data_IF_004374447888
#
_entry.id   IF_004374447888
#
_cell.length_a   1.000
_cell.length_b   1.000
_cell.length_c   1.000
_cell.angle_alpha   90.00
_cell.angle_beta   90.00
_cell.angle_gamma   90.00
#
_symmetry.space_group_name_H-M   'P 1'
#
loop_
_entity.id
_entity.type
_entity.pdbx_description
1 polymer ?
#
# COMPACT_ATOMS: atom_id res chain seq x y z
N UNK A 1 -19.08 -39.31 -30.58
CA UNK A 1 -18.03 -38.48 -30.02
C UNK A 1 -16.85 -39.77 -29.23
N UNK A 2 -15.33 -38.78 -28.46
CA UNK A 2 -14.55 -39.64 -28.59
C UNK A 2 -14.18 -41.13 -28.34
N UNK A 3 -15.10 -41.37 -27.52
CA UNK A 3 -15.15 -42.53 -26.41
C UNK A 3 -15.72 -43.84 -27.60
N UNK A 4 -16.78 -42.61 -28.56
CA UNK A 4 -17.19 -43.75 -29.99
C UNK A 4 -16.47 -44.00 -30.61
N UNK A 5 -15.09 -43.00 -30.81
CA UNK A 5 -13.84 -43.99 -32.08
C UNK A 5 -12.83 -44.45 -31.49
N UNK A 6 -12.88 -44.72 -30.05
CA UNK A 6 -12.36 -45.46 -28.97
C UNK A 6 -12.86 -46.47 -29.12
N UNK A 7 -14.07 -47.29 -29.65
CA UNK A 7 -14.47 -48.23 -28.73
C UNK A 7 -14.72 -48.58 -27.65
N UNK A 8 -15.01 -47.72 -26.65
CA UNK A 8 -15.03 -47.28 -25.23
C UNK A 8 -14.16 -47.43 -24.61
N UNK A 9 -12.62 -47.25 -25.15
CA UNK A 9 -11.36 -47.67 -24.30
C UNK A 9 -11.13 -46.32 -23.53
N UNK A 10 -11.82 -46.33 -22.19
CA UNK A 10 -10.79 -45.39 -21.68
C UNK A 10 -9.49 -44.86 -21.24
N UNK A 11 -8.96 -45.96 -21.71
CA UNK A 11 -7.34 -45.70 -21.69
C UNK A 11 -6.83 -44.93 -22.84
N UNK A 12 -7.38 -45.00 -23.84
CA UNK A 12 -7.50 -44.35 -24.91
C UNK A 12 -7.66 -42.90 -25.27
N UNK A 13 -9.10 -42.38 -24.50
CA UNK A 13 -9.49 -41.59 -23.86
C UNK A 13 -8.55 -40.09 -22.93
N UNK A 14 -7.78 -41.36 -21.79
CA UNK A 14 -7.29 -40.80 -20.83
C UNK A 14 -5.75 -40.22 -21.64
N UNK A 15 -5.28 -41.19 -22.56
CA UNK A 15 -3.85 -40.55 -23.20
C UNK A 15 -4.52 -39.72 -23.92
N UNK A 16 -5.34 -39.18 -25.12
CA UNK A 16 -5.70 -38.26 -25.47
C UNK A 16 -5.38 -36.98 -25.21
N UNK A 17 -6.38 -37.02 -23.86
CA UNK A 17 -6.35 -35.80 -22.59
C UNK A 17 -4.95 -35.29 -22.41
N UNK A 18 -4.23 -35.97 -22.11
CA UNK A 18 -2.32 -35.86 -21.42
C UNK A 18 -1.75 -35.69 -22.61
N UNK A 19 -1.98 -36.42 -24.10
CA UNK A 19 -1.14 -35.09 -24.70
C UNK A 19 -1.69 -34.03 -25.56
N UNK A 20 -3.33 -33.62 -25.57
CA UNK A 20 -3.72 -32.48 -25.51
C UNK A 20 -2.86 -31.02 -24.54
N UNK A 21 -3.07 -32.24 -23.37
CA UNK A 21 -2.74 -30.91 -22.25
C UNK A 21 -1.48 -30.47 -22.58
N UNK A 22 -0.09 -31.49 -22.32
CA UNK A 22 1.32 -31.65 -22.72
C UNK A 22 1.55 -30.68 -23.63
N UNK A 23 0.69 -30.95 -24.97
CA UNK A 23 1.05 -29.95 -26.16
C UNK A 23 0.74 -28.34 -25.85
N UNK A 24 -0.81 -28.17 -24.96
CA UNK A 24 -1.16 -27.02 -24.93
C UNK A 24 -0.53 -26.41 -23.46
N UNK A 25 0.69 -27.18 -22.64
CA UNK A 25 1.26 -26.59 -21.63
C UNK A 25 0.62 -26.86 -20.47
N UNK A 26 -0.68 -27.28 -20.18
CA UNK A 26 -1.76 -27.76 -19.16
C UNK A 26 -1.17 -28.73 -18.24
N UNK A 27 0.50 -28.84 -17.97
CA UNK A 27 0.69 -30.13 -17.15
C UNK A 27 0.13 -29.76 -15.83
N UNK A 28 -0.33 -29.12 -15.09
CA UNK A 28 -1.06 -29.32 -14.14
C UNK A 28 -2.29 -28.88 -13.77
N UNK A 29 -2.79 -28.46 -14.62
CA UNK A 29 -4.09 -27.44 -14.58
C UNK A 29 -5.14 -28.32 -15.25
N UNK A 30 -5.54 -29.41 -15.37
CA UNK A 30 -6.64 -30.52 -15.97
C UNK A 30 -7.12 -30.80 -14.44
N UNK A 31 -8.30 -30.57 -14.84
CA UNK A 31 -9.16 -30.76 -13.46
C UNK A 31 -10.28 -32.37 -14.43
N UNK A 32 -10.66 -33.56 -12.43
CA UNK A 32 -10.50 -34.91 -13.46
C UNK A 32 -11.93 -34.93 -13.73
N UNK A 33 -12.54 -33.83 -13.22
CA UNK A 33 -14.18 -33.94 -13.52
C UNK A 33 -14.40 -32.24 -13.90
N UNK A 34 -15.33 -31.59 -14.96
CA UNK A 34 -16.01 -30.97 -15.07
C UNK A 34 -17.08 -30.80 -16.00
N UNK A 35 -17.90 -29.83 -15.95
CA UNK A 35 -18.86 -29.62 -17.08
C UNK A 35 -18.38 -29.48 -18.56
N UNK A 36 -19.38 -29.01 -19.87
CA UNK A 36 -19.45 -28.78 -20.60
C UNK A 36 -17.97 -27.22 -20.92
N UNK A 37 -18.45 -26.64 -19.61
CA UNK A 37 -16.70 -25.51 -19.72
C UNK A 37 -16.23 -25.41 -18.59
N UNK A 38 -15.02 -25.11 -18.67
CA UNK A 38 -14.56 -24.62 -17.09
C UNK A 38 -15.08 -24.21 -16.23
N UNK A 39 -14.88 -24.65 -14.60
CA UNK A 39 -15.50 -23.84 -13.78
C UNK A 39 -15.40 -22.39 -13.40
N UNK A 40 -16.21 -21.37 -13.61
CA UNK A 40 -16.45 -19.81 -13.65
C UNK A 40 -15.75 -19.06 -12.33
N UNK A 41 -15.45 -20.58 -11.24
CA UNK A 41 -14.46 -19.88 -9.91
C UNK A 41 -13.13 -19.70 -11.01
N UNK A 42 -12.97 -20.25 -12.01
CA UNK A 42 -11.75 -19.82 -12.13
C UNK A 42 -11.74 -18.39 -12.39
N UNK A 43 -12.49 -17.69 -12.80
CA UNK A 43 -12.27 -16.47 -13.25
C UNK A 43 -12.70 -15.66 -12.04
N UNK A 44 -13.59 -15.92 -11.53
CA UNK A 44 -13.39 -14.77 -9.47
C UNK A 44 -12.05 -15.52 -9.20
N UNK A 45 -11.01 -16.54 -9.24
CA UNK A 45 -9.90 -16.40 -8.69
C UNK A 45 -9.13 -15.45 -9.45
N UNK A 46 -9.02 -14.92 -10.68
CA UNK A 46 -8.37 -14.34 -11.34
C UNK A 46 -8.70 -12.72 -11.23
N UNK A 47 -10.18 -12.42 -11.05
CA UNK A 47 -10.46 -11.20 -10.72
C UNK A 47 -9.88 -10.83 -9.45
N UNK A 48 -10.13 -12.03 -8.28
CA UNK A 48 -9.62 -11.76 -7.06
C UNK A 48 -8.16 -11.90 -6.82
N UNK A 49 -7.07 -12.07 -7.58
CA UNK A 49 -5.96 -11.87 -8.18
C UNK A 49 -6.02 -10.15 -8.19
N UNK A 50 -6.64 -9.71 -8.83
CA UNK A 50 -6.37 -8.44 -9.69
C UNK A 50 -7.02 -7.27 -8.25
N UNK A 51 -8.06 -7.72 -7.54
CA UNK A 51 -8.57 -7.06 -6.84
C UNK A 51 -7.61 -6.90 -5.50
N UNK A 52 -6.54 -8.06 -5.08
CA UNK A 52 -5.54 -8.02 -4.08
C UNK A 52 -4.77 -6.77 -4.56
N UNK A 53 -4.31 -6.68 -5.73
CA UNK A 53 -3.45 -5.61 -6.42
C UNK A 53 -3.59 -4.26 -6.29
N UNK A 54 -5.23 -4.34 -6.64
CA UNK A 54 -5.65 -3.00 -6.37
C UNK A 54 -6.07 -2.37 -4.80
N UNK A 55 -5.98 -3.30 -4.51
CA UNK A 55 -6.11 -3.17 -2.87
C UNK A 55 -4.74 -2.84 -2.17
N UNK A 56 -3.51 -3.22 -2.42
CA UNK A 56 -2.26 -2.79 -2.15
C UNK A 56 -2.06 -1.64 -2.63
N UNK A 57 -2.21 -0.97 -4.01
CA UNK A 57 -2.13 0.07 -4.74
C UNK A 57 -2.90 1.14 -4.05
N UNK A 58 -4.00 1.24 -4.20
CA UNK A 58 -5.10 2.25 -3.33
C UNK A 58 -4.68 2.18 -2.38
N UNK A 59 -3.68 1.40 -1.36
CA UNK A 59 -3.59 2.02 -0.17
C UNK A 59 -2.17 2.45 -0.44
N UNK A 60 -1.16 2.44 -0.99
CA UNK A 60 -0.14 3.39 -1.62
C UNK A 60 -0.73 5.03 -1.49
N UNK A 61 -1.48 4.81 -2.75
CA UNK A 61 -2.09 5.35 -3.44
C UNK A 61 -2.87 6.43 -2.10
N UNK A 62 -3.42 6.32 -1.40
CA UNK A 62 -4.15 6.93 0.04
C UNK A 62 -3.12 7.49 1.06
N UNK A 63 -2.22 6.72 0.89
CA UNK A 63 -0.62 7.30 1.53
C UNK A 63 -0.45 8.35 1.65
N UNK A 64 -0.27 8.03 -0.21
CA UNK A 64 0.71 9.57 -1.23
C UNK A 64 -0.13 10.70 -1.20
N UNK A 65 -1.75 10.54 -0.88
CA UNK A 65 -3.01 11.07 -0.93
C UNK A 65 -2.34 12.34 0.36
N UNK A 66 -2.29 11.71 1.57
CA UNK A 66 -2.16 12.02 2.66
C UNK A 66 -1.01 12.64 2.53
N UNK A 67 -0.04 12.42 2.60
CA UNK A 67 1.52 12.77 2.89
C UNK A 67 1.48 14.25 2.09
N UNK A 68 0.59 14.22 1.13
CA UNK A 68 0.73 15.22 0.21
C UNK A 68 -0.32 16.68 0.20
N UNK A 69 -1.48 15.96 1.11
CA UNK A 69 -2.26 17.08 2.40
C UNK A 69 -1.36 17.59 3.42
N UNK A 70 -0.32 16.49 4.17
CA UNK A 70 0.87 17.75 5.11
C UNK A 70 1.43 17.98 4.39
N UNK A 71 2.09 18.44 2.96
CA UNK A 71 3.00 19.28 1.89
C UNK A 71 4.33 18.44 2.13
N UNK A 72 4.86 16.79 2.71
CA UNK A 72 5.69 16.03 2.81
C UNK A 72 6.33 15.16 1.79
N UNK A 73 5.31 15.23 0.69
CA UNK A 73 6.06 14.63 -0.52
C UNK A 73 4.89 15.15 -1.30
N UNK A 74 4.82 15.03 -2.74
CA UNK A 74 4.64 15.23 -3.76
C UNK A 74 4.84 13.63 -4.85
N UNK A 75 3.78 13.99 -5.90
CA UNK A 75 4.09 12.65 -7.02
C UNK A 75 4.56 13.68 -8.11
N UNK A 76 5.32 13.19 -9.02
CA UNK A 76 5.80 13.88 -9.83
C UNK A 76 4.68 14.51 -10.58
N UNK A 77 5.46 15.89 -11.12
CA UNK A 77 4.35 16.60 -11.86
C UNK A 77 5.01 17.47 -12.96
N UNK A 78 4.73 17.59 -14.05
CA UNK A 78 5.32 17.83 -15.35
C UNK A 78 5.10 18.79 -15.75
N UNK A 79 6.51 19.56 -16.11
CA UNK A 79 6.88 21.55 -16.07
C UNK A 79 5.68 22.34 -16.84
N UNK A 80 4.39 21.54 -18.02
CA UNK A 80 3.83 21.50 -18.78
C UNK A 80 2.19 21.33 -18.22
N UNK A 81 2.00 20.91 -16.48
CA UNK A 81 1.08 20.90 -16.28
C UNK A 81 0.34 21.76 -15.35
N UNK A 82 -1.13 21.72 -15.80
CA UNK A 82 -1.76 23.06 -15.06
C UNK A 82 -2.03 21.89 -13.98
N UNK A 83 -2.22 22.62 -12.74
CA UNK A 83 -2.40 21.63 -11.58
C UNK A 83 -3.85 22.66 -11.14
N UNK A 84 -4.40 23.92 -11.34
CA UNK A 84 -5.33 24.65 -11.62
C UNK A 84 -5.73 25.61 -12.28
N UNK A 85 -6.86 26.22 -12.97
CA UNK A 85 -6.54 27.33 -13.68
C UNK A 85 -6.98 28.88 -12.95
N UNK A 86 -7.15 28.61 -11.37
CA UNK A 86 -7.23 29.76 -10.36
C UNK A 86 -6.45 29.65 -9.41
N UNK A 87 -5.60 29.12 -9.38
CA UNK A 87 -4.58 28.69 -8.49
C UNK A 87 -3.21 27.50 -9.19
N UNK A 88 -2.37 28.48 -10.04
CA UNK A 88 -1.28 27.51 -10.43
C UNK A 88 -0.67 26.72 -10.19
N UNK A 89 0.12 27.61 -8.49
CA UNK A 89 0.70 26.98 -8.08
C UNK A 89 0.13 25.41 -7.40
N UNK A 90 -1.49 25.28 -7.08
CA UNK A 90 -1.85 24.36 -6.70
C UNK A 90 -1.36 22.71 -7.29
N UNK A 91 -0.77 21.73 -6.22
CA UNK A 91 -0.41 20.57 -6.49
C UNK A 91 -1.35 19.76 -6.14
N UNK A 92 -2.30 19.18 -6.93
CA UNK A 92 -2.62 17.72 -6.34
C UNK A 92 -2.42 16.82 -6.60
N UNK A 93 -2.31 15.79 -5.99
CA UNK A 93 -1.96 13.77 -6.09
C UNK A 93 -3.09 13.22 -6.89
N UNK A 94 -3.04 14.00 -8.27
CA UNK A 94 -4.06 13.34 -9.31
C UNK A 94 -3.54 12.17 -10.00
N UNK A 95 -2.86 11.60 -10.13
CA UNK A 95 -2.32 10.16 -10.11
C UNK A 95 -2.79 8.80 -8.98
N UNK A 96 -2.61 10.03 -7.82
CA UNK A 96 -3.03 8.71 -6.80
C UNK A 96 -4.68 8.74 -6.50
N UNK A 97 -5.22 9.83 -6.79
CA UNK A 97 -6.92 10.37 -6.58
C UNK A 97 -7.15 8.68 -7.65
N UNK A 98 -6.39 9.34 -8.90
CA UNK A 98 -7.09 8.36 -10.18
C UNK A 98 -7.10 6.39 -9.82
N UNK A 99 -5.79 6.32 -9.53
CA UNK A 99 -5.39 4.82 -8.85
C UNK A 99 -6.23 4.63 -7.71
N UNK A 100 -6.77 5.36 -6.82
CA UNK A 100 -7.80 4.99 -5.60
C UNK A 100 -9.26 4.82 -6.18
N UNK A 101 -9.56 5.71 -6.98
CA UNK A 101 -10.85 5.28 -8.05
C UNK A 101 -10.65 3.70 -8.55
N UNK A 102 -9.76 3.63 -9.73
CA UNK A 102 -10.22 2.74 -10.30
C UNK A 102 -9.64 1.40 -9.80
N UNK A 103 -8.87 1.53 -8.48
CA UNK A 103 -9.06 0.70 -7.47
C UNK A 103 -10.33 -0.15 -7.33
N UNK A 104 -10.74 0.62 -6.56
CA UNK A 104 -12.41 0.66 -5.96
C UNK A 104 -13.26 -0.15 -7.05
N UNK A 105 -13.00 0.38 -8.59
CA UNK A 105 -13.60 -0.25 -9.77
C UNK A 105 -13.33 -1.88 -9.94
N UNK A 106 -12.19 -1.76 -9.99
CA UNK A 106 -11.36 -3.33 -9.53
C UNK A 106 -11.93 -4.19 -8.81
N UNK A 107 -12.25 -3.83 -7.08
CA UNK A 107 -12.69 -4.84 -6.30
C UNK A 107 -14.05 -4.59 -6.31
N UNK A 108 -14.64 -3.87 -6.60
CA UNK A 108 -16.43 -3.95 -6.71
C UNK A 108 -16.38 -5.03 -8.30
N UNK A 109 -15.96 -4.87 -9.37
CA UNK A 109 -16.12 -6.05 -10.55
C UNK A 109 -15.36 -7.46 -10.27
N UNK A 110 -14.39 -7.75 -9.15
CA UNK A 110 -14.61 -9.11 -8.74
C UNK A 110 -15.85 -9.91 -8.31
N UNK A 111 -16.55 -9.29 -7.90
CA UNK A 111 -18.37 -9.65 -7.35
C UNK A 111 -18.44 -10.28 -8.74
N UNK A 112 -18.53 -9.53 -9.82
CA UNK A 112 -19.41 -10.05 -11.06
C UNK A 112 -19.22 -11.43 -11.36
N UNK A 113 -17.35 -12.07 -11.53
CA UNK A 113 -17.34 -13.39 -11.76
C UNK A 113 -17.48 -14.34 -10.82
N UNK A 114 -17.60 -13.68 -9.33
CA UNK A 114 -18.20 -14.81 -8.35
C UNK A 114 -19.52 -14.78 -8.38
N UNK A 115 -20.13 -14.09 -8.32
CA UNK A 115 -21.74 -14.07 -8.63
C UNK A 115 -22.28 -15.48 -10.09
N UNK A 116 -21.45 -15.23 -11.18
CA UNK A 116 -21.48 -15.91 -12.19
C UNK A 116 -21.15 -17.42 -11.97
N UNK A 117 -20.26 -17.65 -11.25
CA UNK A 117 -19.84 -18.88 -10.49
C UNK A 117 -20.94 -19.93 -9.03
N UNK A 118 -21.46 -18.67 -8.94
CA UNK A 118 -22.29 -19.24 -7.82
C UNK A 118 -23.67 -19.28 -8.81
N UNK A 119 -23.84 -18.54 -9.80
CA UNK A 119 -25.60 -18.89 -10.83
C UNK A 119 -25.00 -20.08 -11.61
N UNK A 120 -24.16 -20.97 -11.91
CA UNK A 120 -24.25 -21.79 -13.01
C UNK A 120 -25.36 -22.72 -12.62
N UNK A 121 -26.01 -23.39 -13.75
CA UNK A 121 -26.97 -23.91 -13.35
C UNK A 121 -26.13 -25.59 -13.76
N UNK A 122 -26.47 -26.81 -13.29
CA UNK A 122 -25.68 -28.13 -14.03
C UNK A 122 -24.25 -27.80 -14.46
N UNK A 123 -24.06 -27.91 -15.97
CA UNK A 123 -23.10 -27.77 -16.35
C UNK A 123 -22.51 -26.37 -16.81
N UNK A 124 -23.73 -25.76 -17.76
CA UNK A 124 -23.30 -24.50 -17.85
C UNK A 124 -24.84 -23.67 -18.00
N UNK A 125 -24.91 -22.19 -18.25
CA UNK A 125 -25.78 -21.76 -18.67
C UNK A 125 -25.04 -20.87 -19.24
N UNK A 126 -25.96 -19.61 -20.29
CA UNK A 126 -25.33 -18.85 -21.15
C UNK A 126 -25.34 -17.29 -20.45
N UNK A 127 -25.89 -17.23 -19.36
CA UNK A 127 -26.40 -15.56 -18.97
C UNK A 127 -24.33 -15.41 -18.50
N UNK A 128 -23.66 -16.59 -18.15
CA UNK A 128 -22.00 -16.04 -18.32
C UNK A 128 -21.23 -15.10 -19.10
N UNK A 129 -21.65 -15.49 -20.26
CA UNK A 129 -21.02 -15.01 -21.71
C UNK A 129 -21.18 -13.40 -21.66
N UNK A 130 -22.25 -12.42 -21.92
CA UNK A 130 -22.09 -11.11 -21.47
C UNK A 130 -21.18 -10.55 -20.56
N UNK A 131 -21.45 -10.84 -19.16
CA UNK A 131 -20.81 -10.67 -18.60
C UNK A 131 -19.49 -10.38 -18.04
N UNK A 132 -18.65 -11.82 -19.00
CA UNK A 132 -17.17 -12.00 -18.11
C UNK A 132 -16.47 -11.57 -19.32
N UNK A 133 -17.42 -11.23 -20.77
CA UNK A 133 -16.76 -10.31 -21.48
C UNK A 133 -16.48 -8.88 -21.22
N UNK A 134 -17.42 -8.33 -20.22
CA UNK A 134 -17.24 -7.22 -20.21
C UNK A 134 -16.14 -6.82 -18.32
N UNK A 135 -16.33 -7.93 -17.35
CA UNK A 135 -16.12 -7.86 -16.48
C UNK A 135 -14.59 -7.91 -16.59
N UNK A 136 -13.94 -9.51 -17.53
CA UNK A 136 -12.70 -10.08 -17.16
C UNK A 136 -11.83 -8.52 -17.99
N UNK A 137 -12.25 -8.28 -19.43
CA UNK A 137 -11.17 -7.56 -19.60
C UNK A 137 -11.21 -5.79 -19.21
N UNK A 138 -12.05 -5.21 -18.76
CA UNK A 138 -11.96 -4.40 -17.87
C UNK A 138 -11.39 -4.08 -16.58
N UNK A 139 -10.96 -5.49 -15.66
CA UNK A 139 -10.81 -5.77 -14.52
C UNK A 139 -8.73 -5.64 -15.03
N UNK A 140 -9.03 -6.23 -16.09
CA UNK A 140 -7.37 -6.32 -16.68
C UNK A 140 -6.74 -4.98 -16.75
N UNK A 141 -7.30 -4.06 -17.63
CA UNK A 141 -7.11 -2.79 -18.31
C UNK A 141 -6.86 -2.13 -17.12
N UNK A 142 -8.19 -2.03 -16.40
CA UNK A 142 -8.26 -1.50 -15.39
C UNK A 142 -6.55 -1.35 -14.50
N UNK A 143 -6.51 -2.71 -14.19
CA UNK A 143 -5.11 -3.09 -13.16
C UNK A 143 -3.51 -2.88 -14.09
N UNK A 144 -3.96 -2.78 -15.49
CA UNK A 144 -2.77 -2.09 -16.40
C UNK A 144 -2.68 -0.97 -15.89
N UNK A 145 -3.57 0.00 -16.31
CA UNK A 145 -3.54 1.20 -15.82
C UNK A 145 -3.30 1.80 -14.37
N UNK A 146 -3.49 1.27 -13.64
CA UNK A 146 -3.13 1.50 -12.13
C UNK A 146 -1.65 1.14 -12.05
N UNK A 147 -0.70 0.18 -12.46
CA UNK A 147 0.00 0.01 -12.51
C UNK A 147 0.83 0.49 -13.28
N UNK A 148 0.64 0.94 -14.10
CA UNK A 148 1.34 2.41 -15.30
C UNK A 148 1.77 3.30 -14.10
N UNK A 149 0.41 3.99 -13.90
CA UNK A 149 0.25 5.09 -12.74
C UNK A 149 1.28 5.02 -11.45
N UNK A 150 0.92 3.94 -10.75
CA UNK A 150 1.89 3.58 -9.44
C UNK A 150 3.56 3.61 -9.79
N UNK A 151 3.78 2.86 -10.95
CA UNK A 151 5.63 2.94 -11.12
C UNK A 151 5.71 4.29 -11.57
N UNK A 152 5.16 5.23 -12.52
CA UNK A 152 5.37 6.46 -12.66
C UNK A 152 5.33 7.37 -11.37
N UNK A 153 4.62 6.90 -10.59
CA UNK A 153 4.44 8.21 -9.14
C UNK A 153 6.05 7.64 -8.05
N UNK A 154 5.97 5.96 -8.00
CA UNK A 154 7.06 5.65 -7.56
C UNK A 154 8.27 6.13 -7.30
N UNK A 155 8.47 6.13 -9.49
CA UNK A 155 9.60 6.39 -10.05
C UNK A 155 9.97 8.32 -9.59
N UNK A 156 8.89 8.96 -9.30
CA UNK A 156 9.15 10.49 -9.50
C UNK A 156 8.68 11.30 -8.05
N UNK A 157 8.54 10.40 -6.88
CA UNK A 157 8.03 10.81 -5.56
C UNK A 157 9.32 12.06 -5.22
N UNK A 158 8.55 13.14 -5.12
CA UNK A 158 9.39 13.98 -4.33
C UNK A 158 8.83 14.57 -2.60
N UNK A 159 10.69 14.08 -2.09
CA UNK A 159 10.05 14.49 -0.67
C UNK A 159 11.30 15.52 -0.03
N UNK A 160 9.69 16.38 0.80
CA UNK A 160 10.07 17.61 1.76
C UNK A 160 10.83 17.41 2.82
N UNK A 161 12.02 16.90 2.85
CA UNK A 161 12.59 16.19 4.37
C UNK A 161 12.43 17.66 5.27
N UNK A 162 12.35 19.00 5.08
CA UNK A 162 12.77 19.80 6.37
C UNK A 162 11.00 20.18 6.65
N UNK A 163 9.95 20.01 5.39
CA UNK A 163 8.19 20.17 6.37
C UNK A 163 8.67 18.63 6.99
N UNK A 164 8.68 17.74 7.00
CA UNK A 164 8.90 16.41 7.78
C UNK A 164 9.46 16.76 9.16
N UNK A 165 10.69 17.61 8.64
CA UNK A 165 11.44 17.48 10.08
C UNK A 165 10.85 18.58 10.83
N UNK A 166 10.05 19.90 10.02
CA UNK A 166 9.22 20.46 11.36
C UNK A 166 8.15 19.85 11.81
N UNK A 167 7.47 19.01 11.15
CA UNK A 167 5.79 18.29 11.50
C UNK A 167 6.24 17.39 12.57
N UNK A 168 7.57 16.67 12.93
CA UNK A 168 8.26 15.83 13.75
C UNK A 168 8.47 16.69 14.93
N UNK A 169 9.21 17.63 14.59
CA UNK A 169 10.12 18.92 16.10
C UNK A 169 9.00 18.76 16.49
N UNK A 170 7.44 19.30 15.79
CA UNK A 170 6.94 20.12 16.77
C UNK A 170 5.46 18.72 17.71
N UNK A 171 6.41 17.67 17.23
CA UNK A 171 5.35 16.54 17.64
C UNK A 171 6.35 15.60 18.63
N UNK A 172 8.21 15.73 18.75
CA UNK A 172 8.93 14.96 19.31
C UNK A 172 8.87 14.90 20.97
N UNK A 173 8.64 16.16 21.14
CA UNK A 173 8.73 16.46 22.64
C UNK A 173 7.28 15.43 23.41
N UNK A 174 6.68 15.49 23.07
CA UNK A 174 5.48 14.58 23.36
C UNK A 174 5.74 13.02 23.76
N UNK A 175 6.54 12.90 22.29
CA UNK A 175 6.57 11.49 22.24
C UNK A 175 7.87 11.10 22.97
N UNK A 176 8.74 12.16 23.11
CA UNK A 176 10.11 11.44 23.47
C UNK A 176 9.84 11.79 25.38
N UNK A 177 8.61 11.96 25.97
CA UNK A 177 8.33 12.07 27.06
C UNK A 177 8.52 10.79 28.62
N UNK A 178 8.59 9.65 27.72
CA UNK A 178 9.20 8.63 28.39
C UNK A 178 10.45 8.19 28.52
N UNK A 179 11.12 8.78 27.63
CA UNK A 179 12.78 8.76 27.59
C UNK A 179 12.99 9.74 28.43
N UNK A 180 12.86 11.19 28.72
CA UNK A 180 13.17 12.10 29.85
C UNK A 180 12.70 11.71 30.94
N UNK A 181 11.51 10.74 31.27
CA UNK A 181 11.71 10.34 32.10
C UNK A 181 12.46 9.14 32.98
N UNK A 182 12.49 8.47 31.92
CA UNK A 182 13.79 7.59 32.21
C UNK A 182 15.03 8.13 32.66
N UNK A 183 15.61 8.91 32.17
CA UNK A 183 16.59 9.66 32.44
C UNK A 183 16.40 10.95 33.44
N UNK A 184 15.58 11.34 34.19
CA UNK A 184 15.36 11.46 35.26
C UNK A 184 15.06 10.69 36.36
N UNK A 185 14.51 9.52 36.24
CA UNK A 185 14.83 8.36 37.03
C UNK A 185 16.52 8.22 37.17
N UNK A 186 17.09 8.02 36.30
CA UNK A 186 18.82 7.26 36.40
C UNK A 186 19.28 8.49 37.10
N UNK A 187 18.76 10.13 37.47
CA UNK A 187 19.04 10.72 38.38
C UNK A 187 19.05 10.66 39.64
N UNK A 188 17.93 9.77 39.85
CA UNK A 188 17.16 9.40 41.58
C UNK A 188 16.22 9.71 41.57
N UNK A 189 15.00 10.38 40.57
CA UNK A 189 13.90 10.85 40.67
C UNK A 189 12.94 9.35 40.85
N UNK A 190 11.74 10.25 41.43
CA UNK A 190 10.33 8.67 41.63
C UNK A 190 9.95 8.91 40.34
N UNK A 191 9.90 7.92 39.87
CA UNK A 191 8.82 7.66 38.61
C UNK A 191 7.57 7.95 38.82
N UNK A 192 6.95 7.59 39.45
CA UNK A 192 5.41 8.34 39.41
C UNK A 192 5.14 9.67 39.73
N UNK A 193 6.20 10.05 40.54
CA UNK A 193 5.82 11.48 40.67
C UNK A 193 6.73 12.58 39.45
N UNK A 194 7.86 11.70 38.48
CA UNK A 194 8.10 12.86 37.51
C UNK A 194 6.84 12.03 36.43
N UNK A 195 6.09 11.10 36.56
CA UNK A 195 5.01 10.54 35.17
C UNK A 195 3.81 11.59 35.58
N UNK A 196 3.38 11.86 36.78
CA UNK A 196 2.03 12.72 37.43
C UNK A 196 2.72 14.47 36.95
N UNK A 197 4.25 14.34 36.62
CA UNK A 197 4.63 16.17 36.39
C UNK A 197 4.72 16.03 35.23
N UNK A 198 5.03 15.23 34.62
CA UNK A 198 4.85 15.01 32.78
C UNK A 198 3.88 15.28 32.19
N UNK A 199 2.78 14.71 32.99
CA UNK A 199 1.23 14.62 32.61
C UNK A 199 1.08 16.13 32.71
N UNK A 200 1.14 16.60 33.80
CA UNK A 200 0.77 17.92 34.20
C UNK A 200 0.91 19.07 33.25
N UNK A 201 2.41 19.20 32.57
CA UNK A 201 3.37 19.63 31.99
C UNK A 201 3.01 18.92 30.78
N UNK A 202 3.25 18.20 30.02
CA UNK A 202 2.50 17.83 28.48
C UNK A 202 1.15 18.79 28.51
N UNK A 203 0.06 18.53 29.29
CA UNK A 203 -1.84 19.06 29.31
C UNK A 203 -1.21 20.25 28.88
N UNK A 204 -0.63 20.70 29.74
CA UNK A 204 -0.54 22.72 29.47
C UNK A 204 0.09 23.27 28.14
N UNK A 205 1.20 22.14 27.94
CA UNK A 205 1.90 22.46 26.48
C UNK A 205 1.06 22.17 25.58
N UNK A 206 0.05 21.26 25.54
CA UNK A 206 -0.90 20.64 24.86
C UNK A 206 -1.78 21.79 24.29
N UNK A 207 -2.53 22.71 25.50
CA UNK A 207 -3.27 23.84 25.12
C UNK A 207 -2.50 24.73 24.85
N UNK A 208 -1.21 25.51 25.16
CA UNK A 208 -0.83 26.16 24.52
C UNK A 208 -0.66 26.35 22.72
N UNK A 209 -0.21 24.56 22.39
CA UNK A 209 -0.47 24.84 20.94
C UNK A 209 -1.54 24.57 20.17
N UNK A 210 -2.65 24.20 20.89
CA UNK A 210 -4.13 23.43 20.73
C UNK A 210 -4.86 24.81 20.61
N UNK A 211 -4.98 25.64 21.78
CA UNK A 211 -6.00 27.33 21.99
C UNK A 211 -5.29 27.91 21.37
N UNK A 212 -3.86 28.42 21.57
CA UNK A 212 -3.20 29.45 21.59
C UNK A 212 -2.75 29.92 19.97
N UNK A 213 -1.89 28.49 19.33
CA UNK A 213 -1.36 28.16 18.40
C UNK A 213 -0.16 28.58 18.20
N UNK A 214 0.59 28.53 19.71
CA UNK A 214 1.88 29.02 19.72
C UNK A 214 3.01 27.69 19.88
N UNK A 215 3.85 27.84 19.68
CA UNK A 215 5.25 26.49 19.33
C UNK A 215 5.02 25.79 20.90
N UNK A 216 5.32 24.26 20.41
CA UNK A 216 5.36 23.75 21.82
C UNK A 216 6.43 23.92 22.74
N UNK A 217 6.14 24.22 24.36
CA UNK A 217 7.13 24.69 25.19
C UNK A 217 7.31 23.49 26.07
N UNK A 218 7.26 22.16 25.47
CA UNK A 218 7.02 21.20 26.87
C UNK A 218 8.99 20.88 27.26
N UNK A 219 9.47 21.18 26.37
CA UNK A 219 10.90 20.92 26.70
C UNK A 219 11.20 21.97 28.04
N UNK A 220 11.43 23.33 27.38
CA UNK A 220 11.38 24.41 28.90
C UNK A 220 10.53 24.33 30.01
N UNK A 221 9.54 23.61 29.61
CA UNK A 221 8.38 23.32 30.82
C UNK A 221 9.49 22.46 32.12
N UNK A 222 9.78 21.30 31.34
CA UNK A 222 10.24 19.80 32.41
C UNK A 222 11.99 20.94 32.52
N UNK A 223 12.79 21.35 31.54
CA UNK A 223 13.58 22.39 32.42
C UNK A 223 13.99 22.97 33.48
N UNK A 224 12.38 23.49 33.53
CA UNK A 224 12.41 24.47 34.24
C UNK A 224 11.40 24.27 35.99
N UNK A 225 11.57 22.73 35.82
CA UNK A 225 10.91 22.09 36.92
C UNK A 225 11.69 21.42 37.99
N UNK A 226 12.17 21.54 38.87
CA UNK A 226 13.48 21.09 39.65
C UNK A 226 13.52 19.43 39.86
N UNK A 227 12.13 19.02 40.22
CA UNK A 227 12.33 17.61 40.18
C UNK A 227 12.80 16.59 38.80
N UNK A 228 12.77 16.98 37.83
CA UNK A 228 13.62 16.02 36.80
C UNK A 228 15.27 16.28 37.11
N UNK A 229 15.80 17.60 37.77
CA UNK A 229 16.96 17.50 38.18
C UNK A 229 17.99 17.32 36.23
N UNK A 230 17.65 18.01 35.22
CA UNK A 230 17.96 17.31 33.76
C UNK A 230 17.61 18.86 33.40
N UNK A 231 19.07 19.25 32.42
CA UNK A 231 19.14 20.76 31.59
C UNK A 231 18.18 20.71 30.42
N UNK A 232 18.16 21.32 30.04
CA UNK A 232 17.15 21.69 29.14
C UNK A 232 18.27 20.95 27.93
N UNK A 233 19.45 21.18 27.79
CA UNK A 233 20.43 20.37 26.66
C UNK A 233 20.28 19.06 27.03
N UNK A 234 20.49 18.16 28.28
CA UNK A 234 19.89 16.74 28.51
C UNK A 234 18.70 16.54 27.82
N UNK A 235 17.88 17.32 28.13
CA UNK A 235 16.06 16.78 28.32
C UNK A 235 16.26 17.17 25.80
N UNK A 236 16.63 17.87 25.28
CA UNK A 236 17.16 18.05 24.15
C UNK A 236 17.72 16.76 23.56
N UNK A 237 18.44 16.32 24.19
CA UNK A 237 19.59 15.07 23.41
C UNK A 237 18.56 13.92 22.92
N UNK A 238 17.35 13.83 23.76
CA UNK A 238 16.65 13.26 23.87
C UNK A 238 15.29 12.88 22.54
N UNK A 239 15.99 14.03 22.22
CA UNK A 239 14.85 14.96 20.98
C UNK A 239 15.62 14.12 19.57
N UNK A 240 16.06 13.14 19.05
CA UNK A 240 16.79 12.53 18.20
C UNK A 240 15.76 12.01 17.31
N UNK A 241 15.17 12.64 16.51
CA UNK A 241 14.07 11.78 15.58
C UNK A 241 14.47 10.24 15.18
N UNK A 242 15.79 9.69 14.75
CA UNK A 242 16.42 8.67 14.67
C UNK A 242 16.56 7.54 15.66
N UNK A 243 16.05 7.72 17.04
CA UNK A 243 15.81 6.59 18.33
C UNK A 243 14.65 6.15 17.84
N UNK A 244 13.60 6.78 17.23
CA UNK A 244 12.08 6.72 17.13
C UNK A 244 11.74 5.84 15.69
N UNK A 245 12.37 5.38 15.20
CA UNK A 245 12.64 4.33 13.98
C UNK A 245 12.51 3.04 14.29
N UNK A 246 12.94 2.81 15.11
CA UNK A 246 13.35 1.07 15.45
C UNK A 246 13.63 0.56 14.40
N UNK A 247 13.49 -0.57 13.99
CA UNK A 247 14.27 -1.23 13.32
C UNK A 247 13.69 -1.00 11.75
N UNK A 248 12.34 -0.28 11.76
CA UNK A 248 12.14 0.23 10.16
C UNK A 248 13.14 0.93 8.94
N UNK A 249 14.23 0.90 9.00
CA UNK A 249 15.62 0.86 8.05
C UNK A 249 16.45 -0.42 7.64
N UNK A 250 16.21 -1.31 8.68
CA UNK A 250 16.96 -2.53 8.51
C UNK A 250 15.56 -3.31 7.84
N UNK A 251 14.16 -3.44 8.55
CA UNK A 251 13.45 -3.93 7.81
C UNK A 251 13.63 -3.90 6.29
N UNK A 252 13.49 -2.31 5.96
CA UNK A 252 13.31 -2.19 4.54
C UNK A 252 14.28 -2.97 4.00
N UNK A 253 15.78 -2.74 3.72
CA UNK A 253 16.90 -3.80 3.40
C UNK A 253 16.62 -5.21 3.50
N UNK A 254 16.03 -5.52 4.88
CA UNK A 254 15.59 -7.19 4.45
C UNK A 254 14.55 -7.33 3.54
N UNK A 255 13.46 -6.75 3.28
CA UNK A 255 12.54 -6.80 2.64
C UNK A 255 13.28 -7.20 0.95
N UNK A 256 13.37 -5.57 1.04
CA UNK A 256 14.35 -5.57 -0.50
C UNK A 256 15.21 -7.17 -0.93
N UNK A 257 16.00 -7.60 0.11
CA UNK A 257 16.66 -8.37 -0.07
C UNK A 257 16.35 -9.51 -0.26
N UNK A 258 15.16 -10.10 0.50
CA UNK A 258 14.76 -11.61 0.70
C UNK A 258 13.41 -12.07 -0.12
N UNK A 259 12.78 -11.06 -0.20
CA UNK A 259 11.59 -10.68 -0.96
C UNK A 259 11.67 -10.12 -2.44
N UNK A 260 12.16 -9.19 -2.21
CA UNK A 260 12.20 -8.10 -4.19
C UNK A 260 13.10 -8.52 -4.75
N UNK A 261 14.48 -8.63 -4.39
CA UNK A 261 14.97 -9.06 -5.26
C UNK A 261 15.12 -10.49 -6.11
N UNK A 262 14.67 -11.48 -5.45
CA UNK A 262 14.66 -12.97 -6.10
C UNK A 262 13.20 -12.81 -7.19
N UNK A 263 12.21 -11.80 -7.19
CA UNK A 263 11.17 -11.87 -7.67
C UNK A 263 11.20 -11.06 -9.23
N UNK A 264 12.40 -9.76 -8.82
CA UNK A 264 12.94 -8.89 -9.99
C UNK A 264 14.17 -10.16 -10.86
N UNK A 265 14.54 -10.77 -9.91
CA UNK A 265 15.62 -11.87 -10.81
C UNK A 265 14.75 -13.04 -11.77
N UNK A 266 13.99 -13.22 -10.83
CA UNK A 266 13.02 -14.79 -11.86
C UNK A 266 12.57 -14.50 -12.66
N UNK A 267 11.80 -12.68 -13.03
CA UNK A 267 11.03 -12.21 -14.02
C UNK A 267 12.06 -11.37 -15.16
N UNK A 268 13.28 -10.72 -14.78
CA UNK A 268 14.06 -10.40 -15.57
C UNK A 268 14.12 -10.06 -16.88
N UNK A 269 13.56 -11.29 -17.28
CA UNK A 269 13.10 -11.45 -19.13
C UNK A 269 12.37 -10.70 -19.15
N UNK A 270 11.09 -10.54 -18.31
CA UNK A 270 9.95 -9.39 -18.85
C UNK A 270 9.68 -8.34 -18.14
N UNK A 271 10.85 -8.06 -17.41
CA UNK A 271 10.95 -6.46 -17.25
C UNK A 271 10.88 -5.67 -18.20
N UNK A 272 10.37 -4.91 -18.44
CA UNK A 272 10.49 -3.33 -19.57
C UNK A 272 11.16 -2.23 -18.83
N UNK A 273 12.37 -1.91 -18.90
CA UNK A 273 13.26 -0.42 -18.33
C UNK A 273 12.50 0.80 -19.30
N UNK A 274 11.35 0.66 -20.09
CA UNK A 274 10.93 1.35 -21.09
C UNK A 274 10.01 2.38 -20.01
N UNK A 275 10.27 4.05 -19.93
CA UNK A 275 9.86 4.39 -18.49
C UNK A 275 8.66 4.92 -19.71
N UNK A 276 7.69 4.67 -18.52
CA UNK A 276 5.93 4.49 -18.13
C UNK A 276 5.52 6.21 -18.49
N UNK A 277 5.92 6.66 -20.01
CA UNK A 277 5.04 8.37 -19.95
C UNK A 277 3.95 8.24 -19.81
N UNK A 278 3.70 8.78 -19.60
CA UNK A 278 1.80 9.10 -18.32
C UNK A 278 1.58 10.58 -19.71
N UNK A 279 0.50 10.45 -20.89
CA UNK A 279 -0.14 11.36 -21.24
C UNK A 279 -1.26 11.67 -20.44
N UNK A 280 -0.84 13.13 -19.65
CA UNK A 280 -2.18 13.90 -18.79
C UNK A 280 -2.54 14.71 -19.29
#
# INVERSE_FOLDING_TARGET
SFMELFDGADAKGRKMERLISDEMGFKNGVVPVSGQTYSRKVDAAILATLSGIAQSLGKFATDMRLLSHLKELEEPFEGNQIGSSAMPYKRNPMRCERICSLARYIMADYMNPAMTAYNQWFERTLDDSANKRISIPEAFLATDAILRIANNVAGGIKVYEKVIAKHINEELPFMATENIMMQAVKHGGNRQELHERIRVHSVAAGAVVKEQGLPNDLVSRIAGDPIFGLTEEQIRSELDPKAYTGRAPQQVTEFLEECVKPVLEKYSGLIDDTPTELKV
#
